data_IF_751871588698
#
_entry.id   IF_751871588698
#
_cell.length_a   1.000
_cell.length_b   1.000
_cell.length_c   1.000
_cell.angle_alpha   90.00
_cell.angle_beta   90.00
_cell.angle_gamma   90.00
#
_symmetry.space_group_name_H-M   'P 1'
#
loop_
_entity.id
_entity.type
_entity.pdbx_description
1 polymer ?
#
# COMPACT_ATOMS: atom_id res chain seq x y z
N UNK A 1 -14.74 1.59 11.00
CA UNK A 1 -13.10 1.46 10.32
C UNK A 1 -13.02 3.24 9.15
N UNK A 2 -11.72 3.45 9.01
CA UNK A 2 -11.59 4.52 8.19
C UNK A 2 -11.32 4.09 7.16
N UNK A 3 -11.79 4.67 5.96
CA UNK A 3 -12.17 4.36 4.56
C UNK A 3 -10.02 3.75 4.48
N UNK A 4 -10.22 2.72 3.02
CA UNK A 4 -8.82 2.58 2.62
C UNK A 4 -7.84 2.20 3.97
N UNK A 5 -8.13 1.94 5.17
CA UNK A 5 -7.57 1.38 5.96
C UNK A 5 -7.49 -0.18 6.19
N UNK A 6 -6.06 -0.99 6.62
CA UNK A 6 -5.65 -2.00 6.58
C UNK A 6 -5.16 -2.56 8.14
N UNK A 7 -5.72 -3.84 8.37
CA UNK A 7 -4.53 -4.11 9.61
C UNK A 7 -3.22 -4.25 9.86
N UNK A 8 -2.54 -4.36 10.72
CA UNK A 8 -1.25 -4.10 10.78
C UNK A 8 -0.77 -5.85 10.51
N UNK A 9 -1.46 -6.43 10.56
CA UNK A 9 -1.35 -8.35 10.35
C UNK A 9 -1.83 -8.42 8.75
N UNK A 10 -2.36 -8.06 8.23
CA UNK A 10 -2.34 -7.53 7.08
C UNK A 10 -1.34 -7.28 6.13
N UNK A 11 -0.95 -5.69 6.03
CA UNK A 11 0.37 -5.17 6.18
C UNK A 11 1.89 -5.97 5.76
N UNK A 12 1.92 -6.59 7.33
CA UNK A 12 3.07 -7.65 7.47
C UNK A 12 3.07 -8.19 6.54
N UNK A 13 1.81 -9.08 6.15
CA UNK A 13 1.85 -10.19 5.46
C UNK A 13 1.73 -10.15 4.13
N UNK A 14 1.35 -9.00 3.71
CA UNK A 14 1.62 -8.36 1.63
C UNK A 14 3.01 -7.80 1.76
N UNK A 15 3.81 -7.19 2.68
CA UNK A 15 4.94 -6.35 2.46
C UNK A 15 6.43 -7.31 2.91
N UNK A 16 5.66 -8.40 3.51
CA UNK A 16 6.66 -10.24 3.27
C UNK A 16 6.46 -10.87 2.47
N UNK A 17 5.17 -10.70 1.88
CA UNK A 17 5.18 -11.39 0.14
C UNK A 17 5.93 -11.18 -0.66
N UNK A 18 5.66 -9.48 -0.89
CA UNK A 18 6.67 -8.90 -1.82
C UNK A 18 8.05 -8.84 -1.81
N UNK A 19 8.12 -8.78 -0.35
CA UNK A 19 10.23 -9.02 -0.31
C UNK A 19 10.62 -10.91 -0.57
N UNK A 20 9.70 -11.19 -0.88
CA UNK A 20 9.95 -12.93 -1.20
C UNK A 20 9.75 -13.16 -2.85
N UNK A 21 8.97 -12.20 -3.34
CA UNK A 21 8.74 -12.48 -4.75
C UNK A 21 9.38 -11.32 -5.82
N UNK A 22 9.62 -10.24 -5.21
CA UNK A 22 10.08 -8.87 -5.70
C UNK A 22 10.75 -9.23 -7.13
N UNK A 23 11.84 -10.53 -7.13
CA UNK A 23 12.51 -11.07 -8.29
C UNK A 23 11.82 -10.93 -9.58
N UNK A 24 10.72 -11.85 -9.36
CA UNK A 24 9.29 -12.39 -10.07
C UNK A 24 8.47 -11.54 -10.30
N UNK A 25 8.24 -10.51 -9.70
CA UNK A 25 7.22 -9.28 -9.93
C UNK A 25 7.96 -8.30 -10.90
N UNK A 26 9.28 -7.59 -10.60
CA UNK A 26 10.05 -7.01 -11.02
C UNK A 26 10.36 -7.26 -12.28
N UNK A 27 10.75 -8.88 -12.99
CA UNK A 27 10.70 -8.89 -14.11
C UNK A 27 9.71 -9.20 -15.36
N UNK A 28 8.59 -8.98 -14.79
CA UNK A 28 7.14 -8.79 -15.82
C UNK A 28 6.81 -7.22 -15.58
N UNK A 29 7.27 -6.27 -15.39
CA UNK A 29 6.80 -4.86 -15.20
C UNK A 29 5.73 -4.56 -15.38
N UNK A 30 4.61 -5.07 -14.95
CA UNK A 30 2.76 -5.79 -14.99
C UNK A 30 2.79 -3.76 -14.62
N UNK A 31 3.16 -3.80 -13.00
CA UNK A 31 2.55 -2.63 -12.34
C UNK A 31 3.29 -1.28 -12.46
N UNK A 32 2.67 -0.74 -13.34
CA UNK A 32 3.53 0.67 -13.74
C UNK A 32 3.21 1.86 -12.88
N UNK A 33 2.18 2.01 -12.03
CA UNK A 33 1.84 3.45 -11.28
C UNK A 33 0.58 2.72 -9.95
N UNK A 34 0.45 3.37 -9.35
CA UNK A 34 -0.42 3.37 -8.46
C UNK A 34 -1.31 4.67 -8.57
N UNK A 35 -2.58 4.57 -9.25
CA UNK A 35 -3.80 5.50 -8.44
C UNK A 35 -4.29 5.47 -7.18
N UNK A 36 -3.82 6.72 -6.60
CA UNK A 36 -3.68 7.19 -4.97
C UNK A 36 -4.94 8.30 -4.45
N UNK A 37 -6.21 7.99 -4.14
CA UNK A 37 -6.98 9.03 -3.59
C UNK A 37 -6.60 10.28 -2.97
N UNK A 38 -6.47 11.14 -3.02
CA UNK A 38 -6.28 12.43 -2.55
C UNK A 38 -7.12 12.64 -0.69
N UNK A 39 -8.01 11.52 -0.96
CA UNK A 39 -8.62 11.80 0.04
C UNK A 39 -7.81 11.05 1.53
N UNK A 40 -7.12 10.28 0.92
CA UNK A 40 -6.00 9.19 1.85
C UNK A 40 -4.75 9.73 1.92
N UNK A 41 -4.31 10.73 1.54
CA UNK A 41 -3.11 12.04 1.64
C UNK A 41 -3.52 12.82 2.59
N UNK A 42 -4.73 13.13 2.00
CA UNK A 42 -5.28 14.41 3.40
C UNK A 42 -5.10 13.79 4.82
N UNK A 43 -6.14 12.39 4.77
CA UNK A 43 -6.08 11.62 6.07
C UNK A 43 -4.70 11.72 6.88
N UNK A 44 -3.89 11.13 6.41
CA UNK A 44 -2.40 11.35 6.64
C UNK A 44 -1.82 12.48 6.94
N UNK A 45 -1.80 13.97 5.88
CA UNK A 45 -1.85 14.79 6.82
C UNK A 45 -2.44 15.58 8.18
N UNK A 46 -3.70 15.16 7.95
CA UNK A 46 -4.59 14.80 9.20
C UNK A 46 -4.08 14.50 10.51
N UNK A 47 -3.46 13.33 10.34
CA UNK A 47 -2.66 12.93 11.58
C UNK A 47 -1.65 13.45 12.35
N UNK A 48 -1.34 14.17 11.78
CA UNK A 48 -0.17 15.70 12.10
C UNK A 48 1.39 14.94 11.36
N UNK A 49 1.48 13.53 10.54
CA UNK A 49 2.49 13.69 9.49
C UNK A 49 3.03 14.77 9.23
N UNK A 50 4.63 14.46 9.11
CA UNK A 50 5.62 16.00 8.46
C UNK A 50 5.93 14.85 7.25
N UNK A 51 5.86 13.72 7.15
CA UNK A 51 6.32 13.36 5.88
C UNK A 51 5.59 11.88 5.79
N UNK A 52 5.47 11.07 4.64
CA UNK A 52 4.70 9.32 4.08
C UNK A 52 5.70 8.93 4.02
N UNK A 53 5.84 7.53 4.77
CA UNK A 53 6.29 6.53 3.79
C UNK A 53 5.36 5.71 3.02
N UNK A 54 6.08 5.11 1.73
CA UNK A 54 5.35 3.72 1.00
C UNK A 54 5.95 2.64 1.51
N UNK A 55 5.17 1.69 1.12
CA UNK A 55 5.51 0.22 1.06
C UNK A 55 4.98 -0.54 0.07
N UNK A 56 5.71 -1.29 -0.30
CA UNK A 56 5.42 -2.11 -1.69
C UNK A 56 4.65 -3.82 -0.73
N UNK A 57 3.38 -4.43 -1.45
CA UNK A 57 2.89 -4.93 -0.93
C UNK A 57 2.20 -6.04 -2.13
N UNK A 58 1.58 -7.01 -1.42
CA UNK A 58 1.15 -8.21 -2.59
C UNK A 58 0.33 -8.52 -1.72
N UNK A 59 -1.11 -8.15 -2.46
CA UNK A 59 -2.23 -8.88 -1.80
C UNK A 59 -2.89 -10.52 -3.15
N UNK A 60 -2.36 -11.50 -2.00
CA UNK A 60 -2.76 -12.64 -3.28
C UNK A 60 -4.13 -12.98 -2.48
N UNK A 61 -4.68 -12.85 -3.89
CA UNK A 61 -6.50 -13.21 -3.67
C UNK A 61 -7.00 -14.89 -4.74
N UNK A 62 -8.27 -14.96 -4.00
CA UNK A 62 -8.52 -16.67 -5.32
C UNK A 62 -9.66 -15.97 -5.72
N UNK A 63 -9.96 -15.90 -7.24
CA UNK A 63 -10.99 -15.25 -7.82
C UNK A 63 -11.11 -16.42 -8.79
N UNK A 64 -12.25 -17.42 -8.65
CA UNK A 64 -13.02 -18.53 -8.81
C UNK A 64 -11.93 -19.85 -9.04
N UNK A 65 -11.59 -20.08 -9.70
CA UNK A 65 -10.13 -21.17 -9.78
C UNK A 65 -8.80 -20.67 -9.98
N UNK A 66 -8.36 -19.13 -9.96
CA UNK A 66 -7.15 -18.59 -9.96
C UNK A 66 -6.31 -18.05 -9.00
N UNK A 67 -5.45 -18.12 -8.80
CA UNK A 67 -4.66 -17.50 -8.00
C UNK A 67 -4.58 -16.24 -8.45
N UNK A 68 -4.72 -15.02 -8.39
CA UNK A 68 -4.36 -13.63 -8.49
C UNK A 68 -3.20 -13.07 -7.62
N UNK A 69 -2.61 -12.20 -8.07
CA UNK A 69 -2.04 -11.35 -7.26
C UNK A 69 -1.92 -10.20 -7.92
N UNK A 70 -1.48 -9.04 -6.69
CA UNK A 70 -2.05 -8.05 -6.55
C UNK A 70 -1.17 -7.15 -6.06
N UNK A 71 -0.28 -6.05 -6.75
CA UNK A 71 0.52 -5.44 -5.83
C UNK A 71 -0.30 -4.06 -5.52
N UNK A 72 0.51 -3.86 -4.40
CA UNK A 72 0.02 -2.83 -3.21
C UNK A 72 0.65 -2.23 -2.49
N UNK A 73 0.46 -0.68 -2.76
CA UNK A 73 0.84 0.83 -2.20
C UNK A 73 0.62 1.00 -0.98
N UNK A 74 0.80 0.56 0.26
CA UNK A 74 0.95 0.53 1.79
C UNK A 74 1.73 2.09 1.89
N UNK A 75 0.45 3.22 2.42
CA UNK A 75 1.22 4.50 3.17
C UNK A 75 1.05 4.74 4.79
N UNK A 76 1.97 5.14 5.10
CA UNK A 76 1.79 5.19 7.03
C UNK A 76 2.27 6.46 6.94
N UNK A 77 1.56 7.45 7.66
CA UNK A 77 2.33 8.69 8.40
C UNK A 77 3.69 8.79 8.66
N UNK A 78 4.53 9.63 8.61
CA UNK A 78 6.05 9.81 9.18
C UNK A 78 5.55 10.54 10.18
N UNK A 79 6.56 11.10 11.26
CA UNK A 79 6.88 11.71 12.47
C UNK A 79 7.95 12.56 12.38
N UNK A 80 8.10 14.05 12.75
CA UNK A 80 8.93 14.98 12.72
C UNK A 80 10.56 14.42 13.75
N UNK A 81 10.93 13.07 13.91
CA UNK A 81 11.66 12.38 14.11
C UNK A 81 12.06 10.78 13.19
N UNK A 82 11.14 11.07 12.21
CA UNK A 82 11.46 10.21 11.10
C UNK A 82 11.05 8.77 11.22
N UNK A 83 10.18 8.37 12.00
CA UNK A 83 9.52 7.00 13.09
C UNK A 83 8.15 6.87 12.58
N UNK A 84 7.88 5.81 11.83
CA UNK A 84 6.04 5.62 10.92
C UNK A 84 5.55 5.71 12.56
N UNK A 85 4.18 6.29 12.32
CA UNK A 85 3.01 6.77 13.13
C UNK A 85 2.15 5.45 13.31
N UNK A 86 2.96 4.50 13.34
CA UNK A 86 2.68 3.54 13.61
C UNK A 86 2.88 2.39 15.16
N UNK A 87 1.99 2.05 15.61
CA UNK A 87 2.19 1.51 17.09
C UNK A 87 1.76 0.42 17.39
N UNK A 88 2.20 -0.75 18.05
CA UNK A 88 1.52 -2.07 18.37
C UNK A 88 2.17 -2.59 19.88
N UNK A 89 1.93 -2.64 20.56
CA UNK A 89 2.78 -3.26 21.96
C UNK A 89 2.43 -5.04 21.65
N UNK A 90 1.66 -5.01 21.29
CA UNK A 90 1.91 -7.20 20.85
C UNK A 90 2.17 -7.47 19.31
N UNK A 91 2.50 -6.19 18.62
CA UNK A 91 3.31 -6.79 17.22
C UNK A 91 1.88 -6.81 16.11
N UNK A 92 1.05 -7.20 16.78
CA UNK A 92 -0.03 -7.95 15.65
C UNK A 92 -1.22 -7.09 15.08
N UNK A 93 -1.78 -5.83 16.36
CA UNK A 93 -2.74 -5.17 16.27
C UNK A 93 -2.27 -3.75 16.36
N UNK A 94 -2.80 -2.82 15.69
CA UNK A 94 -2.57 -1.02 16.35
C UNK A 94 -2.85 -0.90 17.61
N UNK A 95 -2.23 0.04 18.68
CA UNK A 95 -2.77 0.34 19.40
C UNK A 95 -3.71 1.13 19.20
N UNK A 96 -4.25 2.07 20.12
CA UNK A 96 -5.59 2.97 20.04
C UNK A 96 -5.16 4.63 19.65
N UNK A 97 -3.96 4.34 20.28
CA UNK A 97 -3.49 5.68 19.31
C UNK A 97 -2.49 6.06 18.58
N UNK A 98 -2.06 4.80 17.67
CA UNK A 98 -2.20 4.89 16.42
C UNK A 98 -2.32 5.36 15.70
N UNK A 99 -1.76 6.41 14.89
CA UNK A 99 -2.05 6.39 13.65
C UNK A 99 -2.62 4.91 12.67
N UNK A 100 -2.70 5.26 11.49
CA UNK A 100 -3.16 4.29 10.64
C UNK A 100 -2.15 3.86 8.98
N UNK A 101 -2.72 2.23 8.94
CA UNK A 101 -2.11 2.15 7.27
C UNK A 101 -3.14 2.27 6.84
N UNK A 102 -3.01 2.88 5.76
CA UNK A 102 -3.37 2.95 4.53
C UNK A 102 -2.97 2.17 3.38
N UNK A 103 -3.70 0.95 2.45
CA UNK A 103 -3.97 0.96 1.38
C UNK A 103 -4.62 1.48 0.11
N UNK A 104 -4.13 1.89 -0.62
CA UNK A 104 -4.41 2.95 -1.62
C UNK A 104 -4.32 2.57 -2.72
N UNK A 105 -4.45 1.91 -3.30
CA UNK A 105 -4.03 1.19 -5.09
C UNK A 105 -4.83 0.20 -5.34
N UNK A 106 -5.04 0.55 -6.53
CA UNK A 106 -5.65 -0.42 -7.65
C UNK A 106 -4.34 -0.17 -8.87
N UNK A 107 -3.75 -1.63 -9.06
CA UNK A 107 -2.46 -1.54 -10.30
C UNK A 107 -2.76 -1.05 -11.31
N UNK A 108 -1.74 -0.33 -11.82
CA UNK A 108 -2.20 0.39 -13.40
C UNK A 108 -2.42 -0.95 -14.06
N UNK A 109 -1.97 -1.37 -15.23
CA UNK A 109 -2.90 -0.30 -16.32
C UNK A 109 -4.70 -0.30 -16.48
N UNK A 110 -5.12 -1.69 -15.73
CA UNK A 110 -6.55 -1.97 -15.22
C UNK A 110 -7.56 -0.95 -14.76
N UNK A 111 -6.76 0.37 -13.78
CA UNK A 111 -7.37 1.17 -13.18
C UNK A 111 -7.30 2.64 -13.71
N UNK A 112 -5.74 2.99 -14.81
CA UNK A 112 -5.19 3.67 -14.68
C UNK A 112 -5.66 4.45 -16.37
N UNK A 113 -5.06 5.88 -16.35
CA UNK A 113 -5.80 6.63 -18.08
C UNK A 113 -4.73 5.46 -18.93
N UNK A 114 -4.99 5.32 -19.58
CA UNK A 114 -4.40 4.38 -20.97
C UNK A 114 -3.99 5.07 -22.05
N UNK A 115 -3.92 6.44 -22.00
CA UNK A 115 -3.62 7.55 -22.89
C UNK A 115 -2.37 8.15 -22.14
N UNK A 116 -2.28 7.46 -21.01
CA UNK A 116 -0.93 8.17 -19.98
C UNK A 116 0.12 7.84 -20.12
N UNK A 117 1.39 8.94 -21.18
CA UNK A 117 2.66 8.23 -21.47
C UNK A 117 3.24 7.48 -21.14
N UNK A 118 3.15 7.53 -19.22
CA UNK A 118 3.81 6.92 -18.49
C UNK A 118 2.86 5.67 -17.90
N UNK A 119 2.03 5.09 -18.22
CA UNK A 119 0.72 3.83 -18.23
C UNK A 119 0.97 3.00 -20.09
N UNK A 120 1.51 3.98 -20.71
CA UNK A 120 1.80 3.33 -22.16
C UNK A 120 2.77 1.99 -22.25
N UNK A 121 2.83 1.15 -23.07
CA UNK A 121 3.66 0.41 -23.55
C UNK A 121 4.55 0.95 -24.60
N UNK A 122 5.65 2.21 -24.83
CA UNK A 122 6.29 2.99 -25.87
C UNK A 122 7.31 2.27 -26.34
#
# INVERSE_FOLDING_TARGET
MKKNTITLKTAKRWTKRWRKMEDVYNAHQECRAFNIPLEDLKDVIAEGAVTVRAYLGVHKQKIESETVFEEKLIIVGVDANGKDMISSKDGEVLDPDSGNIYDLTRPCPSFCDPDSPLNGTN
#
